data_IF_445876680269
#
_entry.id   IF_445876680269
#
_cell.length_a   1.000
_cell.length_b   1.000
_cell.length_c   1.000
_cell.angle_alpha   90.00
_cell.angle_beta   90.00
_cell.angle_gamma   90.00
#
_symmetry.space_group_name_H-M   'P 1'
#
loop_
_entity.id
_entity.type
_entity.pdbx_description
1 polymer ?
#
# COMPACT_ATOMS: atom_id res chain seq x y z
N UNK A 1 -13.73 -0.92 -5.65
CA UNK A 1 -12.86 0.72 -4.73
C UNK A 1 -11.45 0.84 -6.12
N UNK A 2 -10.90 2.27 -6.33
CA UNK A 2 -10.02 2.15 -7.28
C UNK A 2 -8.59 2.75 -6.55
N UNK A 3 -7.44 2.71 -6.85
CA UNK A 3 -6.16 3.61 -6.74
C UNK A 3 -6.31 4.76 -7.05
N UNK A 4 -6.09 5.76 -5.92
CA UNK A 4 -5.59 6.95 -6.62
C UNK A 4 -4.52 6.97 -7.31
N UNK A 5 -5.03 8.47 -8.08
CA UNK A 5 -3.76 9.18 -8.99
C UNK A 5 -2.84 9.92 -8.18
N UNK A 6 -3.19 10.62 -7.14
CA UNK A 6 -3.38 11.41 -6.52
C UNK A 6 -2.65 11.23 -5.20
N UNK A 7 -2.92 10.33 -3.99
CA UNK A 7 -2.51 9.88 -3.35
C UNK A 7 -1.69 8.42 -3.23
N UNK A 8 -0.42 8.59 -4.49
CA UNK A 8 0.74 7.74 -4.53
C UNK A 8 1.83 8.56 -4.65
N UNK A 9 2.70 7.52 -4.78
CA UNK A 9 4.52 8.22 -4.79
C UNK A 9 3.97 8.11 -6.52
N UNK A 10 5.04 9.28 -6.65
CA UNK A 10 5.04 9.61 -8.45
C UNK A 10 5.76 8.26 -9.11
N UNK A 11 7.01 7.61 -8.39
CA UNK A 11 7.16 6.61 -8.54
C UNK A 11 6.60 4.84 -9.28
N UNK A 12 5.51 4.95 -8.34
CA UNK A 12 4.72 3.97 -8.65
C UNK A 12 3.67 3.96 -9.85
N UNK A 13 3.57 3.05 -10.78
CA UNK A 13 2.82 2.92 -11.85
C UNK A 13 1.62 2.66 -11.92
N UNK A 14 0.62 3.16 -12.44
CA UNK A 14 -0.63 3.03 -12.23
C UNK A 14 -1.46 2.33 -13.22
N UNK A 15 -2.37 1.25 -13.69
CA UNK A 15 -2.86 1.00 -14.68
C UNK A 15 -3.86 2.05 -14.76
N UNK A 16 -4.59 1.54 -16.00
CA UNK A 16 -5.15 2.69 -16.78
C UNK A 16 -6.85 2.64 -15.81
N UNK A 17 -7.01 1.12 -15.66
CA UNK A 17 -8.42 0.82 -15.12
C UNK A 17 -8.04 1.18 -13.45
N UNK A 18 -7.02 1.96 -12.50
CA UNK A 18 -6.62 1.93 -11.87
C UNK A 18 -7.06 1.14 -10.50
N UNK A 19 -7.00 -0.30 -10.80
CA UNK A 19 -6.94 -2.00 -9.89
C UNK A 19 -5.82 -2.57 -9.69
N UNK A 20 -4.67 -1.78 -11.01
CA UNK A 20 -3.74 -2.90 -10.40
C UNK A 20 -2.02 -1.27 -10.25
N UNK A 21 -1.41 -1.87 -10.11
CA UNK A 21 -0.25 -0.65 -8.84
C UNK A 21 1.13 -2.12 -9.53
N UNK A 22 2.41 -1.25 -10.06
CA UNK A 22 3.22 -2.04 -9.80
C UNK A 22 4.38 -0.65 -9.42
N UNK A 23 5.46 -1.65 -8.70
CA UNK A 23 7.38 -0.91 -8.40
C UNK A 23 8.09 -1.58 -8.99
N UNK A 24 9.08 -0.96 -9.11
CA UNK A 24 10.23 -1.34 -9.95
C UNK A 24 11.79 -1.05 -8.85
N UNK A 25 11.63 -0.05 -7.67
CA UNK A 25 12.64 -0.05 -6.78
C UNK A 25 12.23 0.75 -5.45
N UNK A 26 12.91 -0.06 -4.84
CA UNK A 26 12.50 0.48 -3.36
C UNK A 26 10.89 0.55 -2.87
N UNK A 27 10.59 0.22 -1.92
CA UNK A 27 9.09 0.70 -0.72
C UNK A 27 8.57 1.41 -1.61
N UNK A 28 7.22 1.67 -2.04
CA UNK A 28 7.14 3.27 -2.57
C UNK A 28 5.31 2.56 -1.92
N UNK A 29 3.93 3.66 -1.31
CA UNK A 29 2.85 3.28 -1.39
C UNK A 29 1.82 3.87 -2.19
N UNK A 30 0.56 3.35 -2.47
CA UNK A 30 -0.49 4.58 -3.15
C UNK A 30 -1.60 3.64 -2.05
N UNK A 31 -2.41 5.04 -1.68
CA UNK A 31 -3.58 4.65 -1.56
C UNK A 31 -4.89 4.78 -2.50
N UNK A 32 -6.04 3.91 -1.67
CA UNK A 32 -7.17 3.96 -2.41
C UNK A 32 -8.23 5.52 -2.69
N UNK A 33 -8.83 5.50 -3.41
CA UNK A 33 -9.79 6.74 -4.33
C UNK A 33 -10.40 7.07 -2.38
N UNK A 34 -11.01 6.54 -1.57
CA UNK A 34 -11.79 6.77 -0.47
C UNK A 34 -11.20 6.08 0.70
N UNK A 35 -11.43 7.07 1.57
CA UNK A 35 -10.91 6.53 2.97
C UNK A 35 -12.05 6.21 4.05
N UNK A 36 -11.38 5.74 5.11
CA UNK A 36 -12.73 5.73 6.20
C UNK A 36 -12.60 5.87 7.49
N UNK A 37 -14.04 6.31 8.12
CA UNK A 37 -13.53 7.27 8.84
C UNK A 37 -14.32 6.68 10.47
N UNK A 38 -15.45 6.25 9.91
CA UNK A 38 -16.17 5.56 11.05
C UNK A 38 -16.95 3.72 10.62
N UNK A 39 -16.90 3.13 11.39
CA UNK A 39 -18.03 1.74 11.09
C UNK A 39 -16.82 0.56 10.53
N UNK A 40 -17.25 -0.89 10.16
CA UNK A 40 -16.58 -1.76 9.82
C UNK A 40 -16.67 -1.91 8.42
N UNK A 41 -15.36 -2.34 8.03
CA UNK A 41 -15.05 -2.54 6.29
C UNK A 41 -14.05 -3.04 6.43
N UNK A 42 -14.10 -4.10 5.01
CA UNK A 42 -12.97 -4.95 4.39
C UNK A 42 -12.81 -4.66 3.04
N UNK A 43 -11.80 -5.27 2.56
CA UNK A 43 -11.19 -5.00 1.23
C UNK A 43 -9.98 -6.07 1.04
N UNK A 44 -9.61 -6.46 -0.38
CA UNK A 44 -8.74 -7.57 -0.73
C UNK A 44 -7.78 -7.18 -1.07
N UNK A 45 -6.92 -8.03 -1.02
CA UNK A 45 -5.46 -7.25 -2.18
C UNK A 45 -5.12 -8.41 -2.72
N UNK A 46 -4.86 -9.00 -4.32
CA UNK A 46 -4.57 -9.73 -4.89
C UNK A 46 -3.25 -9.18 -5.62
N UNK A 47 -1.96 -10.17 -5.08
CA UNK A 47 -0.65 -10.16 -5.45
C UNK A 47 -0.38 -10.96 -6.43
N UNK A 48 -0.42 -10.02 -7.62
CA UNK A 48 -0.10 -10.66 -9.60
C UNK A 48 1.56 -11.29 -9.40
N UNK A 49 2.42 -10.61 -9.15
CA UNK A 49 3.72 -10.64 -9.61
C UNK A 49 4.83 -9.86 -8.24
N UNK A 50 5.53 -10.72 -7.63
CA UNK A 50 6.61 -10.18 -6.44
C UNK A 50 8.16 -9.95 -7.02
N UNK A 51 8.21 -10.99 -8.41
CA UNK A 51 9.64 -11.81 -8.36
C UNK A 51 10.64 -12.13 -7.67
N UNK A 52 12.00 -12.43 -7.85
CA UNK A 52 12.70 -13.21 -6.97
C UNK A 52 12.59 -12.20 -5.79
N UNK A 53 13.02 -10.53 -5.86
CA UNK A 53 13.38 -10.13 -4.95
C UNK A 53 12.54 -8.75 -4.41
N UNK A 54 11.24 -9.02 -4.91
CA UNK A 54 10.05 -8.13 -5.05
C UNK A 54 9.51 -8.35 -3.24
N UNK A 55 9.07 -7.63 -2.92
CA UNK A 55 8.09 -7.45 -1.45
C UNK A 55 6.89 -6.49 -1.26
N UNK A 56 6.15 -6.46 -0.80
CA UNK A 56 5.19 -5.78 -0.46
C UNK A 56 4.53 -5.49 1.00
N UNK A 57 3.89 -4.57 1.33
CA UNK A 57 3.71 -4.38 2.45
C UNK A 57 2.01 -3.80 2.11
N UNK A 58 0.62 -4.90 3.09
CA UNK A 58 -0.61 -4.41 2.44
C UNK A 58 -1.12 -3.83 4.08
N UNK A 59 -1.94 -2.74 3.74
CA UNK A 59 -2.34 -2.35 5.34
C UNK A 59 -3.41 -0.83 4.81
N UNK A 60 -3.51 -0.27 6.21
CA UNK A 60 -4.18 0.93 6.31
C UNK A 60 -3.02 1.57 6.93
N UNK A 61 -3.62 2.73 6.33
CA UNK A 61 -2.47 4.03 6.42
C UNK A 61 -3.26 5.87 6.87
N UNK A 62 -2.82 5.99 7.85
CA UNK A 62 -3.58 7.61 7.49
C UNK A 62 -2.65 8.48 6.54
N UNK A 63 -3.66 9.61 6.21
CA UNK A 63 -2.95 10.64 5.33
C UNK A 63 -1.63 11.01 5.94
N UNK A 64 -1.75 11.01 7.13
CA UNK A 64 -0.30 11.47 7.47
C UNK A 64 1.12 10.30 7.16
N UNK A 65 0.39 9.13 6.82
CA UNK A 65 1.87 8.03 6.84
C UNK A 65 2.57 8.85 5.15
N UNK A 66 3.81 8.60 5.27
CA UNK A 66 4.70 9.17 4.37
C UNK A 66 4.48 8.12 2.68
N UNK A 67 4.04 8.86 1.89
CA UNK A 67 3.86 8.09 0.31
C UNK A 67 5.17 7.28 -0.03
N UNK A 68 6.22 7.76 0.11
CA UNK A 68 7.80 7.32 -0.12
C UNK A 68 8.16 6.13 0.78
N UNK A 69 7.06 5.83 1.29
CA UNK A 69 7.54 4.45 2.55
C UNK A 69 6.94 3.40 2.48
N UNK A 70 6.80 2.01 2.96
CA UNK A 70 6.05 1.10 2.96
C UNK A 70 5.06 1.65 3.96
N UNK A 71 3.88 0.68 3.91
CA UNK A 71 2.57 1.02 5.50
C UNK A 71 3.72 0.29 6.63
N UNK A 72 3.20 0.82 7.50
CA UNK A 72 3.89 0.58 8.92
C UNK A 72 5.34 0.86 9.43
N UNK A 73 5.82 1.97 8.17
CA UNK A 73 7.10 2.81 8.62
C UNK A 73 6.89 3.51 9.42
N UNK A 74 6.17 3.66 10.51
CA UNK A 74 5.81 4.69 11.15
C UNK A 74 4.63 4.94 12.23
N UNK A 75 4.36 5.75 13.23
CA UNK A 75 3.05 5.77 13.65
C UNK A 75 1.79 5.79 13.05
N UNK A 76 1.60 6.42 11.94
CA UNK A 76 0.16 6.48 11.09
C UNK A 76 0.07 5.37 9.91
N UNK A 77 0.97 4.08 9.98
CA UNK A 77 0.22 2.43 9.10
C UNK A 77 0.01 1.41 10.08
N UNK A 78 -0.44 0.66 9.72
CA UNK A 78 -0.71 -0.84 10.41
C UNK A 78 -0.49 -1.46 8.80
N UNK A 79 0.45 -2.50 9.04
CA UNK A 79 0.58 -3.63 7.73
C UNK A 79 0.55 -5.05 8.27
N UNK A 80 1.01 -5.66 6.96
CA UNK A 80 1.45 -7.43 7.31
C UNK A 80 2.59 -7.47 5.52
N UNK A 81 3.08 -7.84 6.03
CA UNK A 81 4.32 -7.80 5.01
C UNK A 81 4.50 -9.62 4.56
N UNK A 82 4.80 -9.59 2.89
CA UNK A 82 4.62 -10.57 2.25
C UNK A 82 5.63 -11.90 2.74
N UNK A 83 7.30 -11.49 3.02
CA UNK A 83 7.72 -12.17 3.52
C UNK A 83 7.94 -13.17 4.54
N UNK A 84 6.87 -12.87 5.86
CA UNK A 84 6.79 -13.73 6.67
C UNK A 84 5.39 -13.66 7.18
N UNK A 85 4.69 -13.02 6.65
CA UNK A 85 2.85 -12.73 6.84
C UNK A 85 3.02 -11.93 8.02
N UNK A 86 4.24 -11.19 9.11
CA UNK A 86 3.87 -10.23 10.16
C UNK A 86 3.30 -9.11 9.84
N UNK A 87 2.41 -8.96 10.99
CA UNK A 87 2.19 -7.74 10.85
C UNK A 87 3.43 -6.24 11.09
N UNK A 88 3.17 -5.37 10.89
CA UNK A 88 4.26 -4.10 10.69
C UNK A 88 4.08 -2.90 11.56
N UNK A 89 4.25 -2.44 11.73
CA UNK A 89 3.60 -1.22 12.85
C UNK A 89 4.84 -0.52 13.35
N UNK A 90 4.92 0.96 13.09
CA UNK A 90 6.67 1.51 13.43
C UNK A 90 7.97 0.62 13.26
N UNK A 91 8.47 0.10 12.13
CA UNK A 91 9.14 -0.83 11.50
C UNK A 91 10.49 -0.27 10.88
#
# INVERSE_FOLDING_TARGET
MLLSRVFKSERIVLSADRLTTASSKGYRMVRATHGVAVGAWYFKVKVLHLGRTGHTHLGWATNMADIDMPVGCGAYGFGYRDTDGTKVHMS
#
